data_IF_678924847086
#
_entry.id   IF_678924847086
#
_cell.length_a   1.000
_cell.length_b   1.000
_cell.length_c   1.000
_cell.angle_alpha   90.00
_cell.angle_beta   90.00
_cell.angle_gamma   90.00
#
_symmetry.space_group_name_H-M   'P 1'
#
loop_
_entity.id
_entity.type
_entity.pdbx_description
1 polymer ?
#
# COMPACT_ATOMS: atom_id res chain seq x y z
N UNK A 1 4.02 -15.16 8.25
CA UNK A 1 3.30 -14.40 7.32
C UNK A 1 3.68 -14.19 6.26
N UNK A 2 3.49 -14.22 4.90
CA UNK A 2 3.63 -13.78 3.56
C UNK A 2 3.98 -12.29 3.73
N UNK A 3 4.66 -11.19 3.28
CA UNK A 3 5.45 -10.04 3.10
C UNK A 3 4.14 -9.76 1.79
N UNK A 4 3.12 -8.80 1.82
CA UNK A 4 2.18 -8.84 0.91
C UNK A 4 2.99 -7.32 -0.15
N UNK A 5 3.64 -6.61 0.47
CA UNK A 5 4.17 -5.72 -0.65
C UNK A 5 5.51 -6.41 -1.63
N UNK A 6 5.36 -6.56 -2.80
CA UNK A 6 5.73 -7.42 -3.66
C UNK A 6 5.43 -6.27 -4.86
N UNK A 7 7.00 -6.83 -5.87
CA UNK A 7 7.45 -5.73 -7.30
C UNK A 7 5.68 -6.14 -7.69
N UNK A 8 4.99 -4.79 -8.53
CA UNK A 8 4.14 -4.35 -9.34
C UNK A 8 4.42 -4.70 -11.04
N UNK A 9 4.06 -5.85 -11.14
CA UNK A 9 4.22 -6.07 -12.32
C UNK A 9 2.84 -6.03 -13.34
N UNK A 10 2.56 -4.76 -13.78
CA UNK A 10 1.20 -4.84 -15.03
C UNK A 10 0.19 -4.19 -14.68
N UNK A 11 -0.73 -3.33 -15.23
CA UNK A 11 -1.65 -2.33 -14.80
C UNK A 11 -0.77 -0.95 -14.00
N UNK A 12 -1.77 -0.23 -13.80
CA UNK A 12 -1.68 1.60 -13.96
C UNK A 12 -1.02 1.47 -12.08
N UNK A 13 0.23 2.18 -12.31
CA UNK A 13 0.95 2.36 -11.04
C UNK A 13 -0.03 2.50 -9.71
N UNK A 14 -0.94 3.75 -10.07
CA UNK A 14 -1.58 4.02 -9.11
C UNK A 14 -2.46 2.91 -8.51
N UNK A 15 -3.50 2.52 -9.09
CA UNK A 15 -4.29 1.32 -8.97
C UNK A 15 -4.05 0.15 -8.40
N UNK A 16 -3.03 -0.31 -9.04
CA UNK A 16 -2.07 -1.38 -8.15
C UNK A 16 -1.68 -1.30 -6.88
N UNK A 17 -1.16 0.01 -6.78
CA UNK A 17 -0.62 0.61 -4.94
C UNK A 17 -1.59 0.53 -4.14
N UNK A 18 -2.85 1.19 -4.65
CA UNK A 18 -4.39 1.19 -3.53
C UNK A 18 -4.45 0.18 -3.67
N UNK A 19 -4.68 -0.61 -4.47
CA UNK A 19 -5.39 -2.11 -4.44
C UNK A 19 -4.12 -2.77 -3.41
N UNK A 20 -3.20 -2.60 -3.89
CA UNK A 20 -1.83 -3.68 -3.21
C UNK A 20 -2.30 -3.34 -1.35
N UNK A 21 -2.11 -1.95 -1.04
CA UNK A 21 -2.32 -1.75 0.11
C UNK A 21 -3.47 -2.18 1.01
N UNK A 22 -4.68 -1.91 0.30
CA UNK A 22 -5.83 -2.75 0.64
C UNK A 22 -6.18 -4.13 0.85
N UNK A 23 -5.67 -4.81 0.05
CA UNK A 23 -5.05 -5.97 0.27
C UNK A 23 -4.47 -6.71 1.44
N UNK A 24 -3.51 -5.69 1.71
CA UNK A 24 -2.53 -6.08 2.98
C UNK A 24 -3.49 -5.36 4.16
N UNK A 25 -4.30 -4.80 4.35
CA UNK A 25 -5.21 -4.16 5.07
C UNK A 25 -6.28 -5.11 5.90
N UNK A 26 -6.96 -5.67 4.34
CA UNK A 26 -8.01 -7.07 4.60
C UNK A 26 -7.33 -8.09 4.73
N UNK A 27 -6.41 -8.52 4.79
CA UNK A 27 -5.58 -9.54 5.35
C UNK A 27 -5.44 -10.04 6.26
N UNK A 28 -4.99 -8.24 6.78
CA UNK A 28 -4.33 -7.97 8.72
C UNK A 28 -2.99 -8.42 8.20
N UNK A 29 -2.50 -8.30 7.45
CA UNK A 29 -1.27 -7.51 7.31
C UNK A 29 -0.61 -6.09 7.78
N UNK A 30 -1.57 -4.72 7.30
CA UNK A 30 -1.21 -4.06 8.24
C UNK A 30 -2.65 -3.58 9.18
N UNK A 31 -2.23 -3.43 10.35
CA UNK A 31 -3.44 -3.24 10.95
C UNK A 31 -4.04 -1.50 11.17
N UNK A 32 -4.85 -1.16 11.20
CA UNK A 32 -5.92 -0.04 11.52
C UNK A 32 -5.17 0.82 12.68
N UNK A 33 -4.79 2.16 12.33
CA UNK A 33 -4.03 2.61 12.86
C UNK A 33 -2.88 2.53 13.32
N UNK A 34 -2.31 1.54 12.49
CA UNK A 34 -0.23 1.17 12.62
C UNK A 34 0.03 2.01 11.82
N UNK A 35 0.99 2.86 12.53
CA UNK A 35 2.15 3.57 11.26
C UNK A 35 2.88 2.88 10.32
N UNK A 36 1.88 3.14 8.98
CA UNK A 36 2.40 2.78 8.04
C UNK A 36 4.32 3.47 7.77
N UNK A 37 5.08 2.26 7.44
CA UNK A 37 6.27 3.21 6.65
C UNK A 37 6.20 3.24 5.48
N UNK A 38 5.97 4.42 4.65
CA UNK A 38 5.79 4.78 3.16
C UNK A 38 7.15 4.24 2.34
N UNK A 39 8.14 4.51 3.16
CA UNK A 39 9.26 4.26 2.65
C UNK A 39 9.94 2.93 2.21
N UNK A 40 9.36 1.98 3.30
CA UNK A 40 9.34 0.54 3.17
C UNK A 40 8.28 -0.22 2.01
N UNK A 41 7.47 0.56 1.85
CA UNK A 41 6.61 -0.05 1.42
C UNK A 41 6.86 0.29 -0.44
N UNK A 42 6.86 1.50 -0.59
CA UNK A 42 8.09 1.79 -1.79
C UNK A 42 9.46 1.39 -2.36
N UNK A 43 10.26 0.94 -1.01
CA UNK A 43 11.32 0.18 -1.46
C UNK A 43 10.34 -1.28 -1.93
N UNK A 44 9.56 -1.75 -1.26
CA UNK A 44 9.09 -3.51 -1.70
C UNK A 44 8.49 -3.88 -2.90
N UNK A 45 7.61 -2.60 -3.47
CA UNK A 45 6.71 -2.11 -4.67
C UNK A 45 7.70 -2.01 -5.74
N UNK A 46 8.87 -1.71 -5.47
CA UNK A 46 10.37 -0.94 -6.85
C UNK A 46 9.36 0.73 -7.10
N UNK A 47 8.79 1.10 -6.23
CA UNK A 47 8.23 2.57 -6.39
C UNK A 47 8.66 3.61 -6.03
N UNK A 48 8.56 4.88 -6.31
CA UNK A 48 8.45 6.02 -5.55
C UNK A 48 6.97 5.94 -4.50
N UNK A 49 7.80 7.21 -3.65
CA UNK A 49 7.20 7.39 -2.42
C UNK A 49 6.23 7.83 -2.81
N UNK A 50 5.71 8.67 -3.92
CA UNK A 50 4.62 10.39 -3.89
C UNK A 50 3.54 9.38 -4.12
N UNK A 51 3.12 7.79 -4.71
CA UNK A 51 2.14 6.89 -5.22
C UNK A 51 1.40 6.38 -3.93
N UNK A 52 2.34 6.32 -3.21
CA UNK A 52 2.22 5.48 -1.67
C UNK A 52 1.59 6.34 -0.82
N UNK A 53 1.97 7.73 -0.74
CA UNK A 53 1.41 8.75 -0.13
C UNK A 53 0.49 9.06 -0.60
N UNK A 54 -0.05 9.08 -1.86
CA UNK A 54 -1.12 8.87 -2.88
C UNK A 54 -2.44 8.10 -2.32
N UNK A 55 -1.82 6.69 -2.90
CA UNK A 55 -2.86 5.50 -2.24
C UNK A 55 -3.54 5.48 -0.33
N UNK A 56 -2.50 5.80 0.61
CA UNK A 56 -2.92 5.61 1.67
C UNK A 56 -3.38 6.92 2.16
N UNK A 57 -3.55 8.24 1.41
CA UNK A 57 -4.70 9.18 1.52
C UNK A 57 -5.94 8.86 0.86
N UNK A 58 -5.97 8.23 -0.03
CA UNK A 58 -7.36 7.06 -0.65
C UNK A 58 -8.11 6.02 0.56
N UNK A 59 -7.13 5.83 0.52
CA UNK A 59 -7.12 4.61 2.06
C UNK A 59 -8.11 5.36 3.21
N UNK A 60 -7.55 6.22 3.59
CA UNK A 60 -7.82 7.21 4.27
C UNK A 60 -9.08 8.19 4.48
N UNK A 61 -9.39 8.36 3.33
CA UNK A 61 -10.76 9.19 2.87
C UNK A 61 -11.91 7.64 2.67
N UNK A 62 -11.63 6.39 2.43
CA UNK A 62 -12.02 5.36 1.88
C UNK A 62 -12.57 5.15 4.27
N UNK A 63 -11.86 5.06 4.82
CA UNK A 63 -11.64 4.85 6.21
C UNK A 63 -11.25 3.76 6.47
N UNK A 64 -10.17 3.18 5.75
CA UNK A 64 -9.79 1.72 6.36
C UNK A 64 -8.36 1.75 6.77
N UNK A 65 -7.56 3.15 6.87
CA UNK A 65 -6.52 2.97 7.95
C UNK A 65 -6.73 4.39 8.90
#
# INVERSE_FOLDING_TARGET
>A
MSDPFQPLTGKTLRTSVTDTIRQAILGGNLLPGEQVNQAHIAEKLGISRGPVREALGQLEQEGLI
#
